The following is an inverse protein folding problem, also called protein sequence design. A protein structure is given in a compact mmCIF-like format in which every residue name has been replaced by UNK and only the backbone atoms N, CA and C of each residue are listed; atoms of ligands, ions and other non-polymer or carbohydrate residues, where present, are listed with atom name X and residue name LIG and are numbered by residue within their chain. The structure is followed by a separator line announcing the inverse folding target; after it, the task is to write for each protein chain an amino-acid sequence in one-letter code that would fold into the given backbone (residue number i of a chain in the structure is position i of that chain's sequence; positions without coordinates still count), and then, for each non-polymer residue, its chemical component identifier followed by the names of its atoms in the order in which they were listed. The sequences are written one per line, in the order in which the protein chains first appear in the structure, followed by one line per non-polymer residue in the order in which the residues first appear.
data_IF_261007099566
#
_entry.id   IF_261007099566
#
_cell.length_a   1.000
_cell.length_b   1.000
_cell.length_c   1.000
_cell.angle_alpha   90.00
_cell.angle_beta   90.00
_cell.angle_gamma   90.00
#
_symmetry.space_group_name_H-M   'P 1'
#
loop_
_entity.id
_entity.type
_entity.pdbx_description
1 polymer ?
#
# COMPACT_ATOMS: atom_id res chain seq x y z
N UNK A 1 17.82 8.54 4.91
CA UNK A 1 17.76 7.21 6.06
C UNK A 1 15.99 6.68 5.12
N UNK A 2 15.82 6.54 4.45
CA UNK A 2 14.67 5.69 3.63
C UNK A 2 14.49 4.26 3.44
N UNK A 3 14.09 3.98 5.13
CA UNK A 3 14.31 2.79 5.15
C UNK A 3 12.93 2.21 6.11
N UNK A 4 11.87 3.07 5.44
CA UNK A 4 10.73 2.83 5.73
C UNK A 4 9.53 1.88 5.09
N UNK A 5 10.25 0.71 4.60
CA UNK A 5 9.61 -0.55 3.49
C UNK A 5 10.63 -1.75 3.33
N UNK A 6 10.58 -2.77 4.32
CA UNK A 6 11.40 -4.08 3.89
C UNK A 6 10.70 -4.73 2.58
N UNK A 7 11.74 -5.69 1.97
CA UNK A 7 11.29 -6.34 0.57
C UNK A 7 10.34 -7.61 0.98
N UNK A 8 10.13 -7.66 2.47
CA UNK A 8 9.92 -9.14 3.56
C UNK A 8 7.94 -8.17 4.03
N UNK A 9 7.89 -6.60 3.54
CA UNK A 9 6.40 -6.51 3.97
C UNK A 9 5.20 -6.49 3.02
N UNK A 10 4.33 -7.23 4.01
CA UNK A 10 3.17 -7.70 2.53
C UNK A 10 2.39 -5.85 2.68
N UNK A 11 1.38 -5.76 1.73
CA UNK A 11 0.55 -5.16 1.40
C UNK A 11 -0.89 -5.67 1.79
N UNK A 12 -1.52 -5.31 2.92
CA UNK A 12 -2.94 -5.65 3.84
C UNK A 12 -4.01 -4.96 2.57
N UNK A 13 -3.99 -3.88 2.81
CA UNK A 13 -4.65 -2.85 1.87
C UNK A 13 -4.56 -1.22 1.43
N UNK A 14 -5.35 -1.30 0.59
CA UNK A 14 -5.47 0.26 0.09
C UNK A 14 -6.29 1.27 0.00
N UNK A 15 -6.33 2.54 0.23
CA UNK A 15 -6.80 3.37 0.36
C UNK A 15 -7.09 4.59 -0.73
N UNK A 16 -7.66 5.37 -1.71
CA UNK A 16 -7.41 6.43 -2.58
C UNK A 16 -8.02 7.98 -1.71
N UNK A 17 -7.20 8.65 -1.62
CA UNK A 17 -7.16 9.67 -0.86
C UNK A 17 -7.53 9.60 0.88
N UNK A 18 -8.38 10.11 1.09
CA UNK A 18 -9.28 9.89 2.72
C UNK A 18 -9.97 8.83 2.38
N UNK A 19 -10.29 7.88 1.55
CA UNK A 19 -11.66 6.84 2.04
C UNK A 19 -10.83 5.91 2.56
N UNK A 20 -11.76 5.12 2.62
CA UNK A 20 -11.49 3.61 3.39
C UNK A 20 -10.67 2.74 2.71
N UNK A 21 -10.03 2.19 3.97
CA UNK A 21 -8.52 1.03 3.99
C UNK A 21 -9.91 -0.25 2.95
N UNK A 22 -9.40 -0.40 1.89
CA UNK A 22 -10.17 -2.11 1.38
C UNK A 22 -8.65 -3.00 1.78
N UNK A 23 -9.57 -4.27 2.00
CA UNK A 23 -8.68 -5.41 2.39
C UNK A 23 -8.57 -5.71 1.09
N UNK A 24 -7.82 -5.94 0.63
CA UNK A 24 -6.91 -6.80 -0.75
C UNK A 24 -6.19 -8.40 -0.44
N UNK A 25 -6.22 -8.44 0.55
CA UNK A 25 -6.35 -10.07 1.09
C UNK A 25 -6.88 -11.15 0.52
N UNK A 26 -5.74 -11.84 -0.73
CA UNK A 26 -6.06 -12.70 -1.57
C UNK A 26 -7.06 -12.22 -3.09
N UNK A 27 -6.77 -11.10 -3.30
CA UNK A 27 -6.49 -10.58 -4.73
C UNK A 27 -4.98 -10.62 -5.33
N UNK A 28 -5.69 -10.56 -6.85
CA UNK A 28 -4.68 -10.99 -7.83
C UNK A 28 -3.45 -9.43 -7.69
N UNK A 29 -2.49 -9.81 -7.70
CA UNK A 29 -1.40 -8.58 -7.70
C UNK A 29 -2.00 -7.93 -8.72
N UNK A 30 -1.84 -8.26 -10.03
CA UNK A 30 -2.44 -6.85 -10.98
C UNK A 30 -3.41 -5.89 -10.49
N UNK A 31 -4.35 -6.94 -10.15
CA UNK A 31 -5.85 -5.90 -9.05
C UNK A 31 -5.47 -4.81 -8.41
N UNK A 32 -4.43 -5.27 -7.71
CA UNK A 32 -4.09 -4.35 -6.42
C UNK A 32 -2.81 -3.52 -7.14
N UNK A 33 -2.41 -3.62 -7.94
CA UNK A 33 -1.39 -2.70 -8.62
C UNK A 33 -2.18 -2.00 -9.48
N UNK A 34 -2.99 -2.40 -10.41
CA UNK A 34 -4.27 -1.00 -10.63
C UNK A 34 -5.24 -0.32 -9.79
N UNK A 35 -4.81 -0.70 -8.35
CA UNK A 35 -5.72 0.34 -7.25
C UNK A 35 -4.58 1.01 -7.05
N UNK A 36 -3.56 0.79 -7.02
CA UNK A 36 -1.99 1.46 -6.28
C UNK A 36 -1.65 2.38 -7.77
N UNK A 37 -2.07 2.00 -8.57
CA UNK A 37 -1.89 3.19 -10.01
C UNK A 37 -2.90 3.97 -9.47
N UNK A 38 -2.98 5.40 -10.45
CA UNK A 38 -4.19 5.99 -10.36
C UNK A 38 -3.46 7.35 -10.99
N UNK A 39 -4.41 8.60 -11.35
CA UNK A 39 -4.03 9.92 -11.55
C UNK A 39 -2.61 10.40 -10.52
N UNK A 40 -1.91 10.86 -11.76
CA UNK A 40 -0.52 11.91 -11.08
C UNK A 40 -1.24 12.82 -10.08
N UNK A 41 -0.43 13.00 -9.15
CA UNK A 41 -1.00 14.15 -7.85
C UNK A 41 -1.96 13.93 -7.03
N UNK A 42 -2.64 12.15 -7.27
CA UNK A 42 -3.59 12.08 -6.11
C UNK A 42 -2.87 10.75 -4.88
N UNK A 43 -3.20 11.17 -4.09
CA UNK A 43 -2.78 10.26 -2.73
C UNK A 43 -3.29 9.31 -2.56
N UNK A 44 -2.38 8.27 -2.03
CA UNK A 44 -2.86 6.78 -2.08
C UNK A 44 -2.58 6.51 -0.16
N UNK A 45 -3.31 5.31 0.03
CA UNK A 45 -2.62 5.15 1.50
C UNK A 45 -2.67 3.49 1.46
N UNK A 46 -1.51 3.33 1.52
CA UNK A 46 -0.73 1.93 1.84
C UNK A 46 -0.88 1.20 3.21
N UNK A 47 -1.77 0.46 3.57
CA UNK A 47 -1.82 -0.54 4.76
C UNK A 47 -0.82 -1.55 4.64
N UNK A 48 0.10 -1.63 5.37
CA UNK A 48 1.19 -2.38 5.46
C UNK A 48 1.48 -3.41 6.71
N UNK A 49 2.06 -4.35 6.80
CA UNK A 49 1.94 -5.74 7.46
C UNK A 49 3.74 -5.84 7.49
N UNK A 50 4.06 -5.32 8.36
CA UNK A 50 5.65 -5.78 8.47
C UNK A 50 5.80 -7.39 8.53
N UNK A 51 7.00 -7.53 8.23
CA UNK A 51 6.92 -8.91 7.92
C UNK A 51 7.66 -9.43 9.14
N UNK A 52 6.88 -10.52 9.77
CA UNK A 52 7.17 -11.34 11.47
C UNK A 52 5.70 -10.83 12.48
N UNK A 53 4.75 -9.66 11.69
CA UNK A 53 3.76 -9.68 12.10
C UNK A 53 2.87 -10.76 12.11
N UNK A 54 1.98 -10.87 13.17
CA UNK A 54 0.55 -11.71 13.07
C UNK A 54 -0.05 -11.05 12.27
N UNK A 55 -1.18 -11.87 11.57
CA UNK A 55 -2.61 -10.61 10.58
C UNK A 55 -2.61 -10.08 11.71
N UNK A 56 -2.88 -10.08 13.09
CA UNK A 56 -3.66 -9.70 14.15
C UNK A 56 -2.65 -8.10 14.58
N UNK A 57 -1.06 -7.95 13.46
CA UNK A 57 -0.22 -7.38 14.17
C UNK A 57 -0.45 -5.94 14.05
N UNK A 58 0.51 -5.17 14.49
CA UNK A 58 0.19 -3.77 14.25
C UNK A 58 0.81 -3.00 12.45
N UNK A 59 -0.59 -3.27 12.23
CA UNK A 59 -0.31 -2.51 10.69
C UNK A 59 0.10 -1.03 10.71
N UNK A 60 0.66 -0.48 9.63
CA UNK A 60 1.04 0.70 9.59
C UNK A 60 0.72 1.28 8.18
N UNK A 61 0.06 2.31 8.07
CA UNK A 61 -0.72 2.92 6.75
C UNK A 61 0.48 4.03 6.50
N UNK A 62 0.90 4.07 5.00
CA UNK A 62 1.41 4.99 4.66
C UNK A 62 1.05 5.81 3.51
N UNK A 63 1.09 7.48 3.51
CA UNK A 63 0.42 8.08 2.67
C UNK A 63 1.64 8.24 1.07
N UNK A 64 1.09 7.58 0.04
CA UNK A 64 1.72 8.24 -0.96
C UNK A 64 1.23 9.45 -1.78
N UNK A 65 1.97 9.95 -2.24
CA UNK A 65 1.37 10.79 -3.60
C UNK A 65 1.93 10.49 -4.88
N UNK A 66 1.17 10.27 -5.60
CA UNK A 66 1.81 9.13 -7.34
C UNK A 66 2.28 10.11 -7.93
N UNK A 67 3.34 10.17 -7.97
CA UNK A 67 3.87 10.19 -9.22
C UNK A 67 4.30 9.56 -10.48
N UNK A 68 4.62 10.22 -11.40
CA UNK A 68 5.22 9.88 -13.15
C UNK A 68 6.90 8.85 -12.40
N UNK A 69 6.71 7.40 -12.07
CA UNK A 69 8.04 6.68 -12.57
C UNK A 69 8.36 6.60 -13.60
N UNK A 70 9.68 7.31 -13.42
CA UNK A 70 10.23 6.60 -14.79
C UNK A 70 11.06 5.37 -14.83
N UNK A 71 11.03 4.89 -15.44
CA UNK A 71 11.35 3.06 -15.18
C UNK A 71 12.60 3.68 -16.52
#
# INVERSE_FOLDING_TARGET
MSNQLGPEDKIVGVAQGEDEIVDIIGWRLDDVVDLIKGPKGTTVRLEILASGGKVDGKTKVVDIIRDKVRL
#
